data_IF_771717947558
#
_entry.id   IF_771717947558
#
_cell.length_a   1.000
_cell.length_b   1.000
_cell.length_c   1.000
_cell.angle_alpha   90.00
_cell.angle_beta   90.00
_cell.angle_gamma   90.00
#
_symmetry.space_group_name_H-M   'P 1'
#
loop_
_entity.id
_entity.type
_entity.pdbx_description
1 polymer ?
#
# COMPACT_ATOMS: atom_id res chain seq x y z
N UNK A 1 -19.92 -3.92 19.19
CA UNK A 1 -19.70 -4.78 18.15
C UNK A 1 -19.37 -4.17 17.33
N UNK A 2 -17.72 -4.47 17.02
CA UNK A 2 -17.51 -2.96 15.90
C UNK A 2 -17.28 -3.71 14.49
N UNK A 3 -17.38 -4.89 13.91
CA UNK A 3 -18.09 -5.42 12.34
C UNK A 3 -19.20 -5.73 11.90
N UNK A 4 -19.36 -5.43 10.64
CA UNK A 4 -20.98 -5.89 10.44
C UNK A 4 -21.12 -6.88 10.03
N UNK A 5 -21.95 -7.76 10.07
CA UNK A 5 -22.23 -9.12 9.94
C UNK A 5 -22.93 -9.43 8.13
N UNK A 6 -21.69 -9.54 7.64
CA UNK A 6 -21.91 -10.00 6.43
C UNK A 6 -21.95 -11.38 5.61
N UNK A 7 -23.15 -11.66 5.17
CA UNK A 7 -23.53 -13.27 4.49
C UNK A 7 -22.35 -13.48 3.30
N UNK A 8 -21.94 -14.45 3.01
CA UNK A 8 -21.51 -15.19 1.76
C UNK A 8 -22.23 -15.15 0.87
N UNK A 9 -23.68 -15.80 1.46
CA UNK A 9 -24.18 -16.37 0.64
C UNK A 9 -25.35 -15.23 -0.38
N UNK A 10 -25.49 -14.08 0.03
CA UNK A 10 -26.30 -13.20 -0.16
C UNK A 10 -25.62 -12.17 -1.33
N UNK A 11 -26.24 -12.06 -2.14
CA UNK A 11 -26.05 -10.83 -3.55
C UNK A 11 -25.11 -9.74 -2.97
N UNK A 12 -25.56 -9.27 -2.17
CA UNK A 12 -25.30 -7.83 -1.43
C UNK A 12 -23.78 -8.23 -0.25
N UNK A 13 -23.26 -9.32 -0.62
CA UNK A 13 -22.05 -9.82 0.57
C UNK A 13 -20.64 -8.72 0.03
N UNK A 14 -20.95 -8.32 -1.06
CA UNK A 14 -19.68 -7.30 -1.64
C UNK A 14 -19.78 -6.16 -0.94
N UNK A 15 -21.29 -5.09 -1.80
CA UNK A 15 -21.47 -4.12 -0.59
C UNK A 15 -21.77 -4.13 0.97
N UNK A 16 -22.01 -5.38 1.50
CA UNK A 16 -22.17 -5.39 2.96
C UNK A 16 -20.30 -5.29 3.28
N UNK A 17 -19.44 -5.45 2.72
CA UNK A 17 -18.03 -5.76 3.53
C UNK A 17 -17.76 -4.13 3.10
N UNK A 18 -17.79 -3.70 1.63
CA UNK A 18 -17.65 -2.26 1.66
C UNK A 18 -18.07 -1.31 2.77
N UNK A 19 -19.12 -1.42 2.85
CA UNK A 19 -19.88 -0.41 3.93
C UNK A 19 -19.42 -0.31 5.43
N UNK A 20 -18.92 -2.06 5.70
CA UNK A 20 -18.40 -2.63 7.66
C UNK A 20 -17.29 -2.12 7.35
N UNK A 21 -16.17 -2.04 5.79
CA UNK A 21 -14.82 -1.32 6.28
C UNK A 21 -14.91 0.10 6.29
N UNK A 22 -15.61 0.99 5.97
CA UNK A 22 -16.09 2.70 5.82
C UNK A 22 -16.29 2.10 7.33
N UNK A 23 -16.98 1.51 7.95
CA UNK A 23 -17.94 1.90 9.38
C UNK A 23 -16.43 1.84 10.48
N UNK A 24 -15.72 1.22 10.17
CA UNK A 24 -14.42 0.90 10.85
C UNK A 24 -13.03 2.18 10.96
N UNK A 25 -13.49 2.92 10.29
CA UNK A 25 -12.73 4.04 9.90
C UNK A 25 -11.95 4.92 10.98
N UNK A 26 -13.49 4.88 12.01
CA UNK A 26 -12.96 5.74 13.75
C UNK A 26 -12.39 5.25 14.33
N UNK A 27 -11.84 3.68 13.90
CA UNK A 27 -10.99 3.28 14.86
C UNK A 27 -9.57 2.73 14.53
N UNK A 28 -9.15 3.79 13.26
CA UNK A 28 -8.02 3.26 12.20
C UNK A 28 -7.27 4.28 13.21
N UNK A 29 -7.38 5.34 14.20
CA UNK A 29 -6.29 5.78 15.10
C UNK A 29 -6.10 4.87 15.89
N UNK A 30 -7.11 4.50 16.42
CA UNK A 30 -7.23 3.77 18.23
C UNK A 30 -6.63 2.23 17.95
N UNK A 31 -6.85 1.53 16.91
CA UNK A 31 -7.03 0.27 16.78
C UNK A 31 -8.58 -0.32 17.39
N UNK A 32 -8.48 -1.38 17.39
CA UNK A 32 -9.35 -2.34 17.90
C UNK A 32 -8.21 -3.59 19.29
N UNK A 33 -8.49 -2.63 20.45
CA UNK A 33 -7.37 -3.54 21.27
C UNK A 33 -7.74 -4.49 21.57
N UNK A 34 -9.01 -4.80 22.07
CA UNK A 34 -9.75 -6.37 22.32
C UNK A 34 -9.79 -7.25 21.44
N UNK A 35 -8.90 -7.03 19.96
CA UNK A 35 -9.12 -7.99 18.92
C UNK A 35 -7.70 -7.52 19.04
N UNK A 36 -6.65 -7.41 19.26
CA UNK A 36 -5.18 -7.24 19.30
C UNK A 36 -4.66 -6.32 17.93
N UNK A 37 -5.82 -5.53 17.28
CA UNK A 37 -5.74 -4.91 16.39
C UNK A 37 -4.96 -3.24 16.75
N UNK A 38 -4.59 -3.40 16.35
CA UNK A 38 -2.91 -2.20 16.48
C UNK A 38 -3.76 -0.54 15.98
N UNK A 39 -3.93 0.22 16.33
CA UNK A 39 -3.76 1.65 15.05
C UNK A 39 -3.05 1.56 13.77
N UNK A 40 -3.93 2.08 12.71
CA UNK A 40 -3.25 1.82 11.50
C UNK A 40 -3.59 3.14 10.96
N UNK A 41 -3.81 4.88 11.79
CA UNK A 41 -3.46 5.65 11.19
C UNK A 41 -2.63 6.98 11.88
N UNK A 42 -1.52 6.73 11.92
CA UNK A 42 -0.55 6.65 10.86
C UNK A 42 -0.16 4.78 10.76
N UNK A 43 -0.22 4.60 9.57
CA UNK A 43 0.24 2.87 9.42
C UNK A 43 2.07 3.09 9.15
N UNK A 44 3.05 2.17 9.57
CA UNK A 44 4.25 2.05 9.95
C UNK A 44 4.66 1.08 9.16
N UNK A 45 5.76 1.08 8.87
CA UNK A 45 6.68 0.34 7.76
C UNK A 45 7.97 0.07 7.93
N UNK A 46 8.79 -0.81 8.31
CA UNK A 46 10.51 -0.60 9.33
C UNK A 46 11.13 -0.48 8.01
N UNK A 47 10.95 -1.13 6.62
CA UNK A 47 11.72 -1.85 6.05
C UNK A 47 10.24 -1.91 4.41
N UNK A 48 10.32 -1.61 3.07
CA UNK A 48 10.23 -1.35 2.26
C UNK A 48 11.31 -1.20 1.00
N UNK A 49 11.83 -2.92 0.76
CA UNK A 49 12.43 -3.25 -0.46
C UNK A 49 11.93 -3.21 -1.54
N UNK A 50 12.59 -2.42 -2.63
CA UNK A 50 12.13 -2.76 -3.76
C UNK A 50 13.60 -2.46 -4.76
N UNK A 51 13.34 -3.55 -6.01
CA UNK A 51 13.92 -3.78 -6.62
C UNK A 51 13.36 -4.37 -8.89
N UNK A 52 13.99 -3.53 -8.95
CA UNK A 52 14.05 -3.40 -10.52
C UNK A 52 14.62 -3.27 -11.25
N UNK A 53 14.61 -4.04 -12.40
CA UNK A 53 15.39 -4.38 -13.76
C UNK A 53 14.60 -4.02 -15.05
N UNK A 54 14.96 -3.10 -15.87
CA UNK A 54 15.23 -3.12 -17.74
C UNK A 54 15.53 -2.91 -18.51
N UNK A 55 16.40 -2.64 -19.68
CA UNK A 55 16.70 -2.71 -20.64
C UNK A 55 17.71 -1.45 -19.94
N UNK A 56 17.54 -0.32 -19.74
CA UNK A 56 18.13 1.02 -19.52
C UNK A 56 18.85 1.67 -18.30
N UNK A 57 17.84 0.92 -17.51
CA UNK A 57 17.91 0.89 -15.83
C UNK A 57 17.81 -0.50 -15.19
N UNK A 58 18.85 -0.08 -13.96
CA UNK A 58 18.43 -1.63 -13.02
C UNK A 58 18.78 -0.44 -11.64
N UNK A 59 17.71 -0.92 -10.64
CA UNK A 59 17.81 -0.11 -9.60
C UNK A 59 17.34 -1.54 -8.13
N UNK A 60 18.46 -1.12 -6.71
CA UNK A 60 17.87 -1.19 -5.77
C UNK A 60 17.39 -0.27 -4.76
N UNK A 61 16.04 -0.26 -4.10
CA UNK A 61 15.16 1.07 -3.47
C UNK A 61 14.88 0.01 -1.83
N UNK A 62 15.35 0.76 -1.32
CA UNK A 62 14.65 0.33 0.33
C UNK A 62 14.50 1.49 1.21
N UNK A 63 12.80 1.49 1.17
CA UNK A 63 12.11 2.82 1.85
C UNK A 63 12.58 2.54 3.45
N UNK A 64 13.33 3.07 4.13
CA UNK A 64 13.09 3.09 5.60
C UNK A 64 11.99 3.45 6.35
N UNK A 65 11.55 3.15 7.85
CA UNK A 65 10.75 3.97 8.80
C UNK A 65 9.68 4.49 7.64
N UNK A 66 8.91 4.09 6.91
CA UNK A 66 7.76 4.79 6.22
C UNK A 66 6.66 4.83 7.00
N UNK A 67 5.96 6.11 7.34
CA UNK A 67 4.87 6.41 8.08
C UNK A 67 4.07 6.83 6.53
N UNK A 68 2.88 6.45 6.63
CA UNK A 68 2.05 6.48 5.94
C UNK A 68 0.37 7.06 6.65
N UNK A 69 -0.50 7.98 6.29
CA UNK A 69 -1.34 8.65 7.03
C UNK A 69 -2.12 9.18 5.83
N UNK A 70 -3.95 9.41 6.50
CA UNK A 70 -4.80 9.42 5.60
C UNK A 70 -5.77 8.74 5.43
N UNK A 71 -5.93 7.22 6.27
CA UNK A 71 -6.57 6.20 6.23
C UNK A 71 -8.11 6.20 6.79
N UNK A 72 -8.05 7.12 7.57
CA UNK A 72 -9.23 7.59 8.66
C UNK A 72 -10.22 8.40 7.88
N UNK A 73 -9.76 9.41 6.85
CA UNK A 73 -10.54 9.96 5.80
C UNK A 73 -10.59 9.60 4.59
N UNK A 74 -10.19 8.48 4.50
CA UNK A 74 -10.21 7.78 3.04
C UNK A 74 -12.06 7.03 3.05
N UNK A 75 -12.13 6.74 1.79
CA UNK A 75 -13.25 6.05 1.69
C UNK A 75 -13.09 4.87 0.97
N UNK A 76 -13.60 3.46 0.85
CA UNK A 76 -13.66 2.52 0.01
C UNK A 76 -15.37 2.82 -0.71
N UNK A 77 -14.71 2.57 -1.93
CA UNK A 77 -16.05 3.27 -3.09
C UNK A 77 -16.69 2.15 -3.63
N UNK A 78 -15.49 1.05 -3.75
CA UNK A 78 -15.81 -0.26 -4.49
C UNK A 78 -15.42 -1.38 -3.48
N UNK A 79 -15.87 -2.32 -3.47
CA UNK A 79 -15.13 -3.92 -2.94
C UNK A 79 -16.22 -4.76 -3.68
N UNK A 80 -14.89 -5.95 -4.34
CA UNK A 80 -15.36 -6.97 -5.00
C UNK A 80 -14.62 -8.39 -4.44
N UNK A 81 -15.05 -9.51 -3.82
CA UNK A 81 -14.60 -10.47 -4.28
C UNK A 81 -14.32 -12.00 -4.72
N UNK A 82 -13.59 -12.52 -4.83
CA UNK A 82 -14.13 -13.67 -5.47
C UNK A 82 -13.05 -15.02 -4.69
N UNK A 83 -13.88 -15.88 -3.76
CA UNK A 83 -13.27 -16.59 -2.92
C UNK A 83 -12.37 -17.97 -4.05
N UNK A 84 -13.00 -18.25 -5.15
CA UNK A 84 -12.41 -19.49 -6.02
C UNK A 84 -11.38 -18.65 -6.65
N UNK A 85 -11.16 -17.53 -7.20
CA UNK A 85 -9.95 -17.31 -7.33
C UNK A 85 -9.04 -16.38 -6.08
N UNK A 86 -9.26 -16.11 -4.80
CA UNK A 86 -8.58 -15.89 -4.20
C UNK A 86 -8.22 -14.15 -4.06
N UNK A 87 -9.14 -13.49 -4.37
CA UNK A 87 -8.72 -12.24 -4.43
C UNK A 87 -9.72 -11.96 -3.52
N UNK A 88 -9.05 -9.98 -3.08
CA UNK A 88 -10.44 -9.39 -3.20
C UNK A 88 -9.93 -8.25 -3.82
N UNK A 89 -10.74 -7.05 -4.00
CA UNK A 89 -10.22 -5.99 -4.87
C UNK A 89 -11.07 -5.08 -4.21
N UNK A 90 -10.59 -3.88 -4.03
CA UNK A 90 -11.39 -2.98 -3.65
C UNK A 90 -10.67 -1.69 -4.51
N UNK A 91 -11.89 -0.26 -4.54
CA UNK A 91 -11.07 1.20 -5.00
C UNK A 91 -11.20 1.76 -3.66
N UNK A 92 -10.17 2.59 -3.51
CA UNK A 92 -10.61 3.36 -2.50
C UNK A 92 -10.41 5.14 -2.90
N UNK A 93 -10.83 5.99 -1.85
CA UNK A 93 -11.00 7.56 -2.65
C UNK A 93 -9.69 8.24 -1.15
N UNK A 94 -8.73 8.32 -1.48
CA UNK A 94 -8.07 9.42 -0.31
C UNK A 94 -7.75 11.03 -0.70
N UNK A 95 -8.95 11.74 0.35
CA UNK A 95 -8.76 13.06 -0.03
C UNK A 95 -7.90 13.88 0.22
N UNK A 96 -6.64 13.69 1.33
CA UNK A 96 -5.26 13.90 1.53
C UNK A 96 -4.53 12.65 2.43
N UNK A 97 -3.75 12.03 1.48
CA UNK A 97 -2.66 10.81 1.45
C UNK A 97 -1.33 11.29 1.66
N UNK A 98 -0.72 10.81 2.85
CA UNK A 98 0.49 11.69 3.46
C UNK A 98 1.69 10.41 3.25
N UNK A 99 2.86 10.23 2.86
CA UNK A 99 3.85 9.11 3.73
C UNK A 99 4.90 9.99 3.52
N UNK A 100 6.16 9.29 4.36
CA UNK A 100 7.22 9.98 4.50
C UNK A 100 8.41 8.77 5.27
N UNK A 101 9.60 8.79 5.08
CA UNK A 101 10.60 8.11 5.68
C UNK A 101 11.53 8.50 4.56
N UNK A 102 12.67 7.02 5.11
CA UNK A 102 13.97 7.39 4.26
C UNK A 102 14.29 6.55 3.09
N UNK A 103 14.89 7.13 2.42
CA UNK A 103 15.14 5.96 1.29
C UNK A 103 16.64 6.11 0.84
N UNK A 104 17.25 4.82 0.19
CA UNK A 104 18.62 4.98 -0.21
C UNK A 104 18.64 3.96 -1.12
N UNK A 105 19.05 4.17 -2.11
CA UNK A 105 18.95 4.14 -4.01
C UNK A 105 20.29 3.52 -4.14
N UNK A 106 20.53 2.31 -4.85
CA UNK A 106 21.49 1.89 -5.81
C UNK A 106 21.15 1.61 -7.02
N UNK A 107 21.66 1.50 -7.76
CA UNK A 107 21.26 1.42 -9.44
C UNK A 107 22.46 1.58 -10.59
N UNK A 108 21.94 1.21 -11.69
CA UNK A 108 22.48 2.47 -12.67
C UNK A 108 21.37 2.46 -13.55
N UNK A 109 21.65 4.01 -13.95
CA UNK A 109 20.67 4.38 -15.34
C UNK A 109 21.62 4.56 -16.94
N UNK A 110 21.18 4.69 -17.69
CA UNK A 110 21.74 5.09 -18.91
C UNK A 110 23.44 4.38 -18.87
N UNK A 111 24.08 3.47 -18.49
CA UNK A 111 24.78 2.53 -18.00
C UNK A 111 25.94 3.57 -17.28
N UNK A 112 25.05 4.88 -16.49
CA UNK A 112 25.79 5.41 -15.39
C UNK A 112 25.86 4.77 -13.87
N UNK A 113 26.54 4.45 -13.27
CA UNK A 113 26.07 4.05 -11.66
C UNK A 113 25.12 5.25 -10.73
N UNK A 114 24.66 5.26 -9.67
CA UNK A 114 23.78 5.86 -9.00
C UNK A 114 23.89 5.10 -7.60
N UNK A 115 24.11 5.95 -7.25
CA UNK A 115 23.97 5.62 -5.08
C UNK A 115 23.52 6.48 -4.73
N UNK A 116 22.62 6.60 -3.72
CA UNK A 116 22.32 7.92 -2.66
C UNK A 116 21.02 8.10 -1.74
N UNK A 117 20.85 8.04 -0.52
CA UNK A 117 20.29 8.43 0.08
C UNK A 117 19.55 9.56 0.64
N UNK A 118 18.50 10.13 1.61
CA UNK A 118 17.95 11.11 1.91
C UNK A 118 16.72 10.88 2.41
N UNK A 119 15.98 11.63 2.69
CA UNK A 119 14.54 11.78 3.05
C UNK A 119 13.92 11.85 2.34
N UNK A 120 12.54 11.15 2.10
CA UNK A 120 11.27 11.57 1.17
C UNK A 120 10.16 11.78 1.96
N UNK A 121 8.95 12.95 1.44
CA UNK A 121 8.04 13.18 1.61
C UNK A 121 7.06 12.88 0.62
N UNK A 122 6.09 12.39 0.14
CA UNK A 122 4.53 12.22 -0.49
C UNK A 122 3.70 12.70 -0.11
N UNK A 123 2.69 13.60 -0.86
CA UNK A 123 1.15 14.35 -0.61
C UNK A 123 0.48 13.59 -1.76
N UNK A 124 -0.41 12.90 -1.57
CA UNK A 124 -1.35 12.86 -3.11
C UNK A 124 -2.80 13.14 -2.60
N UNK A 125 -3.60 14.17 -3.13
CA UNK A 125 -4.69 14.65 -2.86
C UNK A 125 -5.73 14.30 -4.12
N UNK A 126 -6.53 14.30 -3.83
CA UNK A 126 -7.43 13.39 -4.29
C UNK A 126 -7.42 12.01 -5.25
N UNK A 127 -6.99 11.37 -4.24
CA UNK A 127 -6.21 10.10 -4.96
C UNK A 127 -6.98 9.07 -4.53
N UNK A 128 -7.19 8.22 -5.74
CA UNK A 128 -7.88 7.18 -6.22
C UNK A 128 -7.40 5.92 -6.48
N UNK A 129 -7.09 4.71 -6.09
CA UNK A 129 -5.95 3.56 -6.46
C UNK A 129 -7.98 2.70 -6.39
N UNK A 130 -6.70 1.99 -7.24
CA UNK A 130 -7.49 0.41 -7.05
C UNK A 130 -6.63 -0.90 -6.12
N UNK A 131 -6.38 -1.46 -5.54
CA UNK A 131 -5.90 -2.28 -5.19
C UNK A 131 -6.93 -3.79 -4.99
N UNK A 132 -5.89 -4.48 -5.67
CA UNK A 132 -6.01 -6.17 -5.53
C UNK A 132 -5.20 -7.01 -5.02
N UNK A 133 -5.87 -8.14 -3.80
CA UNK A 133 -5.00 -8.58 -3.05
C UNK A 133 -4.92 -9.95 -3.56
N UNK A 134 -4.33 -10.85 -2.90
CA UNK A 134 -4.47 -11.91 -3.70
C UNK A 134 -3.80 -13.14 -2.64
N UNK A 135 -4.28 -14.03 -2.14
CA UNK A 135 -3.80 -14.93 -1.07
C UNK A 135 -3.93 -16.61 -1.44
N UNK A 136 -3.14 -16.68 -2.79
CA UNK A 136 -3.46 -18.34 -3.45
C UNK A 136 -2.63 -19.53 -2.26
N UNK A 137 -3.22 -20.64 -2.26
CA UNK A 137 -2.68 -21.66 -1.54
C UNK A 137 -1.60 -22.01 -1.73
N UNK A 138 -0.46 -21.98 -0.84
CA UNK A 138 0.84 -22.81 -1.47
C UNK A 138 1.44 -24.26 -0.49
N UNK A 139 1.35 -24.80 -1.47
CA UNK A 139 2.50 -26.21 -1.20
C UNK A 139 3.63 -26.28 -0.97
N UNK A 140 3.98 -26.84 0.21
CA UNK A 140 5.48 -27.11 0.35
C UNK A 140 5.95 -28.44 -0.93
N UNK A 141 7.22 -28.63 -1.14
CA UNK A 141 7.61 -29.94 -1.66
C UNK A 141 7.13 -31.14 -1.01
N UNK A 142 6.37 -31.30 0.24
CA UNK A 142 6.08 -32.52 0.60
C UNK A 142 4.82 -32.33 0.36
N UNK A 143 4.24 -31.72 -0.20
CA UNK A 143 2.37 -31.58 -0.33
C UNK A 143 1.80 -30.75 1.21
N UNK A 144 1.97 -30.37 1.90
CA UNK A 144 1.71 -30.10 3.29
C UNK A 144 1.67 -28.62 2.58
N UNK A 145 0.19 -28.17 3.19
CA UNK A 145 -0.62 -26.82 3.02
C UNK A 145 0.83 -25.68 3.92
N UNK A 146 0.95 -24.59 3.10
CA UNK A 146 1.75 -23.86 4.02
C UNK A 146 0.79 -22.48 4.46
N UNK A 147 0.95 -22.27 6.11
CA UNK A 147 -0.34 -21.28 6.57
C UNK A 147 0.42 -20.42 5.99
N UNK A 148 -0.57 -18.92 6.16
CA UNK A 148 -0.13 -17.76 5.59
C UNK A 148 0.76 -17.52 4.47
N UNK A 149 0.33 -17.92 3.45
CA UNK A 149 1.45 -17.69 2.55
C UNK A 149 1.43 -16.18 1.76
N UNK A 150 2.38 -15.95 1.62
CA UNK A 150 2.62 -14.10 0.97
C UNK A 150 1.14 -14.04 0.22
N UNK A 151 1.32 -12.85 0.92
CA UNK A 151 0.39 -11.49 -0.16
C UNK A 151 0.68 -10.94 -1.63
N UNK A 152 0.10 -11.15 -2.44
CA UNK A 152 0.36 -10.36 -3.67
C UNK A 152 -0.93 -9.31 -3.77
N UNK A 153 0.11 -7.98 -3.75
CA UNK A 153 -0.81 -6.82 -4.10
C UNK A 153 -0.45 -6.08 -5.54
N UNK A 154 -1.77 -5.64 -6.07
CA UNK A 154 -1.62 -4.90 -7.16
C UNK A 154 -2.25 -3.97 -6.66
N UNK A 155 -1.15 -2.49 -7.11
CA UNK A 155 -1.69 -1.12 -6.88
C UNK A 155 -1.96 -0.50 -8.49
N UNK A 156 -3.02 0.11 -9.01
CA UNK A 156 -3.62 0.73 -9.61
C UNK A 156 -4.21 2.03 -9.78
N UNK A 157 -3.14 2.98 -10.06
CA UNK A 157 -3.59 4.49 -9.76
C UNK A 157 -4.61 4.68 -10.71
N UNK A 158 -6.32 5.01 -10.54
CA UNK A 158 -6.97 5.60 -10.92
C UNK A 158 -6.91 7.21 -11.34
N UNK A 159 -6.89 7.87 -10.25
CA UNK A 159 -6.55 9.61 -10.55
C UNK A 159 -5.89 10.14 -9.58
N UNK A 160 -4.92 11.28 -9.64
CA UNK A 160 -4.59 12.06 -8.61
C UNK A 160 -4.45 13.17 -9.10
N UNK A 161 -5.43 14.12 -7.92
CA UNK A 161 -5.51 15.57 -8.47
C UNK A 161 -3.82 16.32 -8.33
N UNK A 162 -3.86 16.18 -7.54
CA UNK A 162 -2.38 16.73 -6.92
C UNK A 162 -1.34 15.80 -6.75
N UNK A 163 -0.10 15.55 -6.68
CA UNK A 163 0.89 14.92 -6.23
C UNK A 163 2.30 15.70 -6.28
N UNK A 164 2.29 15.88 -4.66
CA UNK A 164 3.46 16.82 -4.09
C UNK A 164 4.87 15.12 -3.96
N UNK A 165 6.25 15.43 -4.37
CA UNK A 165 6.54 14.55 -4.17
C UNK A 165 8.25 15.20 -3.81
N UNK A 166 8.80 15.25 -2.56
CA UNK A 166 10.17 15.87 -2.05
C UNK A 166 11.22 15.04 -1.63
N UNK A 167 12.15 15.11 -2.19
CA UNK A 167 13.52 14.37 -2.12
C UNK A 167 14.50 14.86 -2.00
N UNK A 168 14.71 14.54 -0.54
CA UNK A 168 16.32 15.25 0.06
C UNK A 168 17.46 14.52 -1.13
N UNK A 169 18.37 15.19 -0.97
CA UNK A 169 19.59 14.85 -1.90
C UNK A 169 19.80 13.78 -2.77
N UNK A 170 18.62 14.26 -3.81
CA UNK A 170 18.12 13.04 -5.28
C UNK A 170 19.56 13.56 -6.36
N UNK A 171 20.03 14.41 -5.85
CA UNK A 171 21.87 13.92 -6.81
C UNK A 171 23.25 14.69 -5.64
N UNK A 172 23.25 14.06 -4.65
CA UNK A 172 24.20 14.30 -3.72
C UNK A 172 23.89 15.85 -3.39
N UNK A 173 23.01 16.38 -3.23
CA UNK A 173 22.79 17.83 -2.75
C UNK A 173 23.02 18.96 -4.08
N UNK A 174 23.36 18.57 -5.10
CA UNK A 174 24.13 19.36 -6.11
C UNK A 174 22.58 19.75 -7.31
N UNK A 175 22.52 20.83 -7.22
CA UNK A 175 20.80 21.50 -8.32
C UNK A 175 21.00 21.18 -9.22
N UNK A 176 20.73 20.38 -9.92
CA UNK A 176 20.02 19.76 -11.07
C UNK A 176 18.98 20.66 -12.01
N UNK A 177 19.65 22.11 -12.00
CA UNK A 177 19.18 22.97 -12.83
C UNK A 177 18.92 22.72 -14.30
N UNK A 178 18.18 22.62 -14.87
CA UNK A 178 18.11 22.26 -16.41
C UNK A 178 16.81 22.66 -17.01
#
# INVERSE_FOLDING_TARGET
NYFGECQKTEETFDDCVKDGLNALRPFFKTGIPDYGIAPFDPFHAAEVPQKRSGPFFNYKLVLRNVTEEGWTASQVNTFKCDFNKHFIQFTQFFPDKRLNGWYEIEGTFFGQKVANQGSWNLRLQDYVQTMTVTRKPVRDKRGYAIPNPSLKVDVNVQSCNKLELHIGHLAGGRTIVG
#
